data_IF_750471964279
#
_entry.id   IF_750471964279
#
_cell.length_a   1.000
_cell.length_b   1.000
_cell.length_c   1.000
_cell.angle_alpha   90.00
_cell.angle_beta   90.00
_cell.angle_gamma   90.00
#
_symmetry.space_group_name_H-M   'P 1'
#
loop_
_entity.id
_entity.type
_entity.pdbx_description
1 polymer ?
#
# COMPACT_ATOMS: atom_id res chain seq x y z
N UNK A 1 12.07 7.66 11.66
CA UNK A 1 12.26 8.17 10.38
C UNK A 1 11.06 9.07 9.67
N UNK A 2 10.58 9.98 9.53
CA UNK A 2 9.36 11.06 9.05
C UNK A 2 9.80 11.80 7.66
N UNK A 3 8.63 11.92 7.11
CA UNK A 3 8.57 12.43 5.92
C UNK A 3 10.01 13.52 5.36
N UNK A 4 10.22 14.31 6.26
CA UNK A 4 10.84 15.29 5.90
C UNK A 4 12.45 14.79 5.76
N UNK A 5 13.08 13.18 6.24
CA UNK A 5 13.81 12.69 6.40
C UNK A 5 14.18 11.76 5.53
N UNK A 6 12.93 11.23 4.34
CA UNK A 6 13.01 10.80 3.43
C UNK A 6 12.88 11.37 2.31
N UNK A 7 12.44 13.13 2.87
CA UNK A 7 12.57 13.76 1.08
C UNK A 7 13.96 14.44 1.32
N UNK A 8 15.36 14.62 2.51
CA UNK A 8 16.04 14.84 2.17
C UNK A 8 17.14 14.04 2.02
N UNK A 9 16.83 12.77 2.32
CA UNK A 9 17.51 11.25 2.04
C UNK A 9 17.55 11.33 0.25
N UNK A 10 16.25 11.45 0.00
CA UNK A 10 16.46 11.34 -1.57
C UNK A 10 17.34 12.98 -2.17
N UNK A 11 16.92 13.70 -1.55
CA UNK A 11 17.57 15.00 -1.80
C UNK A 11 19.49 15.11 -2.17
N UNK A 12 19.91 13.98 -1.39
CA UNK A 12 20.84 14.09 -1.33
C UNK A 12 21.49 12.93 -1.86
N UNK A 13 21.04 11.75 -1.85
CA UNK A 13 21.77 10.29 -2.58
C UNK A 13 21.77 10.15 -3.97
N UNK A 14 19.78 10.58 -4.14
CA UNK A 14 19.69 10.55 -5.84
C UNK A 14 20.90 11.47 -6.85
N UNK A 15 20.99 12.61 -6.30
CA UNK A 15 22.66 13.67 -6.90
C UNK A 15 23.90 12.35 -6.66
N UNK A 16 24.35 12.37 -5.33
CA UNK A 16 25.41 11.51 -5.10
C UNK A 16 25.78 10.20 -6.38
N UNK A 17 24.59 9.70 -6.48
CA UNK A 17 24.43 8.65 -6.94
C UNK A 17 24.67 8.77 -8.98
N UNK A 18 23.83 9.66 -8.56
CA UNK A 18 23.81 10.01 -10.25
C UNK A 18 25.69 10.83 -10.80
N UNK A 19 26.21 11.62 -9.82
CA UNK A 19 27.69 11.80 -10.09
C UNK A 19 28.58 11.12 -9.99
N UNK A 20 28.37 9.84 -9.13
CA UNK A 20 29.76 8.78 -9.07
C UNK A 20 29.80 7.68 -9.94
N UNK A 21 31.40 7.38 -10.03
CA UNK A 21 31.50 6.58 -10.89
C UNK A 21 31.15 5.42 -10.16
N UNK A 22 31.75 3.96 -10.61
CA UNK A 22 31.46 2.41 -10.20
C UNK A 22 32.31 2.18 -8.78
N UNK A 23 33.40 2.96 -9.09
CA UNK A 23 34.41 2.41 -8.15
C UNK A 23 33.78 3.07 -6.33
N UNK A 24 33.46 4.82 -6.78
CA UNK A 24 32.14 5.13 -5.84
C UNK A 24 31.72 4.52 -5.12
N UNK A 25 30.73 4.24 -6.55
CA UNK A 25 29.30 3.23 -5.78
C UNK A 25 29.80 2.38 -5.18
N UNK A 26 30.73 1.26 -5.34
CA UNK A 26 30.66 -0.04 -5.05
C UNK A 26 31.45 0.65 -3.44
N UNK A 27 32.01 1.80 -3.16
CA UNK A 27 32.71 2.21 -2.03
C UNK A 27 31.71 2.64 -1.07
N UNK A 28 30.81 3.36 -1.37
CA UNK A 28 29.46 3.99 -0.67
C UNK A 28 28.83 2.63 -0.41
N UNK A 29 28.36 1.35 -1.47
CA UNK A 29 27.75 -0.02 -0.94
C UNK A 29 28.04 -0.48 -0.17
N UNK A 30 29.37 -0.95 0.19
CA UNK A 30 30.38 -1.03 1.26
C UNK A 30 30.54 -0.66 2.34
N UNK A 31 30.64 1.18 2.34
CA UNK A 31 30.97 1.32 3.79
C UNK A 31 28.77 1.39 4.33
N UNK A 32 27.77 1.44 3.55
CA UNK A 32 26.50 1.30 4.37
C UNK A 32 26.38 -0.26 4.53
N UNK A 33 26.92 -0.85 4.12
CA UNK A 33 26.81 -2.43 4.37
C UNK A 33 27.17 -2.63 5.15
N UNK A 34 28.76 -2.41 6.08
CA UNK A 34 28.63 -2.14 7.47
C UNK A 34 27.50 -1.68 8.62
N UNK A 35 26.93 -0.63 8.29
CA UNK A 35 25.77 -0.08 9.24
C UNK A 35 24.56 -1.14 9.52
N UNK A 36 24.64 -1.84 10.45
CA UNK A 36 23.42 -2.44 10.77
C UNK A 36 22.37 -1.46 10.96
N UNK A 37 21.98 -0.20 11.64
CA UNK A 37 21.08 0.34 11.75
C UNK A 37 20.24 1.13 10.14
N UNK A 38 21.45 0.74 9.41
CA UNK A 38 20.65 0.65 7.94
C UNK A 38 20.21 -0.37 6.78
N UNK A 39 20.19 -1.48 7.58
CA UNK A 39 19.57 -2.21 7.24
C UNK A 39 18.25 -2.92 7.25
N UNK A 40 17.46 -3.18 6.04
CA UNK A 40 16.08 -3.40 5.38
C UNK A 40 15.78 -4.62 5.78
N UNK A 41 15.02 -5.18 6.36
CA UNK A 41 13.92 -6.59 6.45
C UNK A 41 13.17 -6.71 5.55
N UNK A 42 12.95 -7.72 4.50
CA UNK A 42 12.18 -7.98 3.60
C UNK A 42 11.07 -9.21 4.08
N UNK A 43 10.41 -9.58 3.25
CA UNK A 43 8.97 -10.76 3.61
C UNK A 43 8.27 -10.26 4.84
N UNK A 44 8.50 -9.55 5.23
CA UNK A 44 7.53 -9.17 6.58
C UNK A 44 6.40 -9.79 6.58
N UNK A 45 5.88 -9.73 5.63
CA UNK A 45 4.11 -10.57 5.54
C UNK A 45 4.30 -12.21 5.92
N UNK A 46 5.70 -12.96 5.97
CA UNK A 46 5.89 -14.12 7.15
C UNK A 46 5.73 -14.03 8.26
N UNK A 47 5.86 -12.72 8.90
CA UNK A 47 5.76 -12.58 10.60
C UNK A 47 4.53 -12.23 10.33
N UNK A 48 3.18 -12.60 10.14
CA UNK A 48 2.14 -12.18 10.17
C UNK A 48 1.67 -13.74 11.34
N UNK A 49 2.75 -14.95 11.23
CA UNK A 49 2.46 -15.72 12.57
C UNK A 49 1.23 -16.85 12.03
N UNK A 50 0.86 -16.57 10.51
CA UNK A 50 0.19 -17.38 9.95
C UNK A 50 0.17 -18.96 10.51
N UNK A 51 0.87 -19.77 10.45
CA UNK A 51 1.32 -21.51 10.59
C UNK A 51 1.05 -21.74 12.42
N UNK A 52 0.68 -20.71 13.24
CA UNK A 52 1.16 -20.42 14.42
C UNK A 52 -0.27 -21.01 15.08
N UNK A 53 -1.34 -20.25 14.42
CA UNK A 53 -2.68 -20.54 14.26
C UNK A 53 -3.10 -21.27 14.31
N UNK A 54 -3.29 -22.17 15.57
CA UNK A 54 -4.33 -23.61 15.80
C UNK A 54 -5.36 -23.08 14.28
N UNK A 55 -5.64 -24.26 13.34
CA UNK A 55 -6.26 -23.88 12.43
C UNK A 55 -8.01 -24.22 13.26
N UNK A 56 -8.19 -24.62 14.13
CA UNK A 56 -9.57 -24.96 15.01
C UNK A 56 -9.85 -23.78 15.58
N UNK A 57 -9.13 -22.78 15.88
CA UNK A 57 -8.98 -21.51 16.50
C UNK A 57 -9.62 -20.10 15.93
N UNK A 58 -9.24 -20.45 14.60
CA UNK A 58 -9.64 -19.79 13.16
C UNK A 58 -10.82 -19.27 12.84
N UNK A 59 -11.58 -18.28 12.98
CA UNK A 59 -13.01 -17.83 12.59
C UNK A 59 -12.56 -18.21 10.54
N UNK A 60 -13.93 -18.70 10.24
CA UNK A 60 -13.80 -19.19 8.71
C UNK A 60 -13.69 -18.19 7.93
N UNK A 61 -13.82 -16.86 8.48
CA UNK A 61 -13.23 -15.35 7.36
C UNK A 61 -11.55 -15.76 7.68
N UNK A 62 -10.63 -15.42 8.64
CA UNK A 62 -9.37 -15.74 8.37
C UNK A 62 -8.91 -17.28 7.60
N UNK A 63 -9.34 -18.15 8.06
CA UNK A 63 -9.44 -19.43 7.66
C UNK A 63 -9.59 -19.36 6.13
N UNK A 64 -10.65 -19.31 5.40
CA UNK A 64 -10.01 -18.49 3.84
C UNK A 64 -9.44 -17.62 3.48
N UNK A 65 -9.00 -16.65 4.29
CA UNK A 65 -7.68 -15.54 3.91
C UNK A 65 -6.69 -16.36 3.70
N UNK A 66 -6.56 -17.14 4.85
CA UNK A 66 -5.01 -17.72 4.94
C UNK A 66 -4.64 -19.01 3.57
N UNK A 67 -6.01 -19.80 3.53
CA UNK A 67 -5.75 -20.39 2.28
C UNK A 67 -5.46 -19.65 0.81
N UNK A 68 -6.09 -18.45 0.84
CA UNK A 68 -6.04 -17.43 -0.32
C UNK A 68 -4.72 -17.32 -0.31
N UNK A 69 -3.73 -16.64 0.62
CA UNK A 69 -2.46 -16.47 0.77
C UNK A 69 -0.98 -17.46 0.35
N UNK A 70 -1.74 -18.62 0.54
CA UNK A 70 -0.79 -19.75 0.13
C UNK A 70 -1.17 -20.41 -0.98
N UNK A 71 -2.12 -19.85 -1.52
CA UNK A 71 -1.94 -20.02 -3.32
C UNK A 71 -1.55 -18.91 -3.88
N UNK A 72 -1.32 -17.75 -2.97
CA UNK A 72 -1.10 -16.61 -4.08
C UNK A 72 -0.19 -16.82 -4.80
N UNK A 73 0.06 -16.31 -6.49
CA UNK A 73 1.24 -16.59 -7.39
C UNK A 73 2.02 -15.17 -6.96
N UNK A 74 1.97 -14.04 -5.90
CA UNK A 74 2.84 -13.52 -5.67
C UNK A 74 3.26 -13.69 -4.23
N UNK A 75 3.18 -14.79 -3.58
CA UNK A 75 3.69 -15.12 -2.50
C UNK A 75 5.39 -15.03 -2.08
N UNK A 76 5.56 -15.28 -1.09
CA UNK A 76 6.70 -14.64 -0.87
C UNK A 76 8.09 -15.72 -1.58
N UNK A 77 9.17 -15.59 -2.53
CA UNK A 77 10.12 -16.66 -2.58
C UNK A 77 10.70 -17.40 -1.07
N UNK A 78 10.07 -18.88 -1.71
CA UNK A 78 11.02 -19.77 -1.16
C UNK A 78 12.78 -19.24 -0.58
N UNK A 79 13.18 -18.51 0.54
CA UNK A 79 14.56 -18.28 0.93
C UNK A 79 15.21 -19.89 1.52
N UNK A 80 16.32 -19.98 1.55
CA UNK A 80 16.91 -20.96 1.99
C UNK A 80 16.85 -20.74 3.57
N UNK A 81 16.87 -22.24 4.54
CA UNK A 81 17.41 -21.86 6.16
C UNK A 81 17.93 -20.45 6.78
N UNK A 82 18.56 -19.85 5.65
CA UNK A 82 19.57 -19.20 6.83
C UNK A 82 19.65 -17.69 6.15
N UNK A 83 18.49 -17.77 5.05
CA UNK A 83 18.19 -16.07 5.00
C UNK A 83 17.52 -15.68 5.82
N UNK A 84 18.20 -14.47 6.56
CA UNK A 84 17.75 -13.85 7.80
C UNK A 84 16.74 -12.70 7.33
N UNK A 85 16.55 -12.39 6.11
CA UNK A 85 15.98 -11.44 5.26
C UNK A 85 16.68 -10.19 5.38
N UNK A 86 17.40 -9.72 5.82
CA UNK A 86 18.15 -8.80 6.16
C UNK A 86 19.00 -8.27 4.86
N UNK A 87 18.93 -7.11 4.35
CA UNK A 87 19.08 -6.55 3.11
C UNK A 87 20.31 -5.52 3.33
N UNK A 88 21.34 -5.14 3.21
CA UNK A 88 21.96 -3.93 2.85
C UNK A 88 22.22 -2.99 1.90
N UNK A 89 23.30 -2.32 1.88
CA UNK A 89 23.86 -1.40 0.62
C UNK A 89 23.31 -0.14 0.34
N UNK A 90 23.44 0.90 -0.29
CA UNK A 90 22.92 1.88 -0.96
C UNK A 90 21.90 1.93 -2.02
N UNK A 91 21.09 0.68 -2.46
CA UNK A 91 20.60 0.52 -3.71
C UNK A 91 18.68 0.32 -2.49
N UNK A 92 19.15 -0.65 -1.41
CA UNK A 92 18.08 -0.66 -0.48
C UNK A 92 17.93 0.48 0.43
N UNK A 93 18.93 1.20 0.73
CA UNK A 93 18.71 2.61 1.32
C UNK A 93 17.84 3.90 0.72
N UNK A 94 18.19 3.79 -0.67
CA UNK A 94 17.45 4.67 -1.07
C UNK A 94 16.20 4.47 -1.95
N UNK A 95 15.75 2.63 -2.24
CA UNK A 95 14.79 2.23 -2.30
C UNK A 95 13.99 2.67 -1.33
N UNK A 96 14.34 2.00 0.00
CA UNK A 96 13.31 2.23 1.08
C UNK A 96 13.00 3.89 1.47
N UNK A 97 14.25 5.17 1.19
CA UNK A 97 13.58 5.91 1.14
C UNK A 97 12.26 6.79 0.42
N UNK A 98 12.45 5.91 -0.86
CA UNK A 98 11.89 6.34 -2.39
C UNK A 98 9.88 5.76 -1.51
N UNK A 99 10.06 4.48 -1.79
CA UNK A 99 8.80 4.00 -0.73
C UNK A 99 8.07 4.49 0.15
N UNK A 100 8.81 5.15 1.27
CA UNK A 100 8.31 5.15 2.21
C UNK A 100 7.90 7.00 1.90
N UNK A 101 9.05 7.95 1.22
CA UNK A 101 8.49 8.75 0.91
C UNK A 101 7.04 9.18 0.34
N UNK A 102 7.09 8.25 -1.30
CA UNK A 102 5.88 7.82 -2.16
C UNK A 102 4.86 7.78 -1.60
N UNK A 103 4.69 6.82 -0.41
CA UNK A 103 3.52 6.61 0.59
C UNK A 103 3.28 7.25 1.16
N UNK A 104 4.08 8.43 1.39
CA UNK A 104 3.37 9.93 2.04
C UNK A 104 2.82 11.22 1.43
N UNK A 105 3.26 11.11 0.13
CA UNK A 105 2.73 12.08 -0.93
C UNK A 105 1.63 11.41 -1.15
N UNK A 106 1.61 10.38 -1.52
CA UNK A 106 -0.21 9.39 -2.31
C UNK A 106 -1.12 10.03 -1.29
N UNK A 107 -0.62 9.93 0.57
CA UNK A 107 -1.81 10.28 1.60
C UNK A 107 -1.87 11.79 1.69
N UNK A 108 -1.25 12.50 1.25
CA UNK A 108 -1.55 13.79 1.62
C UNK A 108 -0.99 15.05 0.72
N UNK A 109 -1.06 14.65 -0.57
CA UNK A 109 -0.54 15.57 -1.67
C UNK A 109 -1.46 15.24 -2.86
N UNK A 110 -1.92 16.51 -3.60
CA UNK A 110 -2.75 16.56 -5.40
C UNK A 110 -0.91 16.66 -6.68
N UNK A 111 -1.72 15.58 -6.95
CA UNK A 111 -1.03 16.18 -8.57
C UNK A 111 0.74 15.80 -8.23
N UNK A 112 0.93 14.49 -6.97
CA UNK A 112 2.31 14.14 -7.24
C UNK A 112 2.65 12.97 -8.08
N UNK A 113 4.05 12.85 -8.29
CA UNK A 113 4.58 11.41 -9.19
C UNK A 113 5.00 10.82 -8.13
N UNK A 114 4.25 10.05 -7.37
CA UNK A 114 4.62 9.20 -6.36
C UNK A 114 5.60 8.05 -6.34
N UNK A 115 6.82 8.08 -5.75
CA UNK A 115 7.82 6.77 -5.72
C UNK A 115 9.14 7.72 -6.69
N UNK A 116 8.74 8.83 -7.58
CA UNK A 116 9.83 9.56 -8.19
C UNK A 116 10.48 9.15 -8.80
N UNK A 117 9.59 8.37 -9.98
CA UNK A 117 10.51 7.22 -10.91
C UNK A 117 10.98 7.45 -11.95
N UNK A 118 10.99 9.07 -12.21
CA UNK A 118 11.55 9.59 -13.33
C UNK A 118 13.19 9.67 -12.78
N UNK A 119 13.55 9.75 -11.50
CA UNK A 119 14.69 9.60 -10.98
C UNK A 119 15.08 8.22 -10.31
N UNK A 120 14.73 7.37 -10.60
CA UNK A 120 14.91 6.10 -10.25
C UNK A 120 16.02 5.74 -10.91
N UNK A 121 17.41 5.62 -10.36
CA UNK A 121 18.61 4.94 -11.08
C UNK A 121 18.53 3.14 -10.81
N UNK A 122 19.40 2.73 -11.51
CA UNK A 122 19.27 1.23 -11.75
C UNK A 122 20.09 0.49 -10.99
N UNK A 123 20.86 1.20 -9.59
CA UNK A 123 21.45 0.52 -8.17
C UNK A 123 20.26 0.24 -7.75
N UNK A 124 19.14 1.28 -7.47
CA UNK A 124 18.08 0.97 -6.62
C UNK A 124 17.00 0.29 -7.13
N UNK A 125 16.74 0.21 -8.53
CA UNK A 125 15.56 -0.50 -9.11
C UNK A 125 15.52 -1.82 -8.24
N UNK A 126 16.63 -2.53 -8.11
CA UNK A 126 15.94 -4.56 -7.96
C UNK A 126 15.23 -4.00 -6.40
N UNK A 127 16.43 -3.19 -5.89
CA UNK A 127 15.07 -3.10 -4.03
C UNK A 127 14.26 -2.44 -4.60
N UNK A 128 13.88 -1.44 -5.13
CA UNK A 128 13.01 -0.94 -5.12
C UNK A 128 11.57 -1.75 -5.57
N UNK A 129 11.68 -2.62 -6.47
CA UNK A 129 11.18 -3.39 -7.06
C UNK A 129 10.56 -4.85 -5.75
N UNK A 130 11.38 -5.14 -5.22
CA UNK A 130 11.11 -6.25 -3.89
C UNK A 130 10.00 -5.42 -2.81
N UNK A 131 11.00 -4.43 -2.62
CA UNK A 131 10.29 -3.88 -1.40
C UNK A 131 8.88 -2.68 -1.66
N UNK A 132 8.65 -2.72 -3.21
CA UNK A 132 7.51 -2.35 -3.51
C UNK A 132 6.30 -3.63 -3.14
N UNK A 133 6.27 -4.94 -4.19
CA UNK A 133 5.87 -5.75 -3.98
C UNK A 133 5.61 -6.87 -2.51
N UNK A 134 6.60 -6.29 -1.17
CA UNK A 134 6.78 -7.00 -0.53
C UNK A 134 5.51 -5.68 0.18
N UNK A 135 5.62 -4.54 0.10
CA UNK A 135 4.99 -3.89 0.90
C UNK A 135 3.12 -3.75 0.04
N UNK A 136 2.95 -4.06 -1.51
CA UNK A 136 2.17 -4.07 -1.56
C UNK A 136 1.11 -5.89 -0.92
N UNK A 137 1.90 -6.51 -0.90
CA UNK A 137 1.21 -8.08 -0.65
C UNK A 137 0.81 -7.66 1.17
N UNK A 138 1.90 -7.16 1.95
CA UNK A 138 2.42 -7.15 3.49
C UNK A 138 0.77 -5.92 3.38
N UNK A 139 0.61 -4.88 2.85
CA UNK A 139 -0.76 -3.95 2.84
C UNK A 139 -1.97 -5.07 2.70
N UNK A 140 -1.70 -5.51 1.55
CA UNK A 140 -3.08 -6.86 0.99
C UNK A 140 -3.73 -7.68 1.86
N UNK A 141 -2.58 -8.10 2.49
CA UNK A 141 -3.03 -9.45 3.33
C UNK A 141 -3.47 -9.08 4.45
N UNK A 142 -3.05 -7.87 4.93
CA UNK A 142 -3.14 -7.17 6.45
C UNK A 142 -4.70 -6.59 6.03
N UNK A 143 -5.07 -6.02 5.21
CA UNK A 143 -5.79 -5.51 5.00
C UNK A 143 -7.25 -6.66 4.69
N UNK A 144 -6.99 -7.91 4.15
CA UNK A 144 -8.27 -9.00 3.99
C UNK A 144 -8.03 -9.64 5.01
N UNK A 145 -7.71 -10.08 6.24
CA UNK A 145 -7.34 -10.57 7.28
C UNK A 145 -7.97 -9.66 8.49
N UNK A 146 -8.21 -8.31 8.18
CA UNK A 146 -8.93 -7.29 9.41
C UNK A 146 -10.55 -7.43 9.15
N UNK A 147 -10.93 -7.53 10.38
CA UNK A 147 -12.42 -7.68 10.37
C UNK A 147 -12.75 -6.32 9.90
N UNK A 148 -12.38 -5.16 10.16
CA UNK A 148 -12.98 -4.08 9.60
C UNK A 148 -12.58 -3.97 8.23
N UNK A 149 -12.45 -4.28 7.43
CA UNK A 149 -12.43 -4.31 6.01
C UNK A 149 -13.54 -5.30 5.79
N UNK A 150 -14.11 -6.11 6.45
CA UNK A 150 -15.18 -6.70 5.92
C UNK A 150 -16.44 -5.96 6.47
N UNK A 151 -16.25 -5.09 7.80
CA UNK A 151 -17.52 -4.14 8.16
C UNK A 151 -17.74 -2.87 7.01
N UNK A 152 -16.79 -2.80 6.47
CA UNK A 152 -16.72 -1.57 5.74
C UNK A 152 -17.69 -2.17 4.31
N UNK A 153 -16.58 -3.12 3.84
CA UNK A 153 -17.32 -3.63 2.01
C UNK A 153 -18.58 -4.08 2.69
N UNK A 154 -19.04 -4.51 4.01
CA UNK A 154 -20.76 -4.70 4.01
C UNK A 154 -21.44 -3.68 4.42
N UNK A 155 -21.03 -2.48 4.59
CA UNK A 155 -21.19 -0.78 5.05
C UNK A 155 -22.00 -0.85 6.08
N UNK A 156 -21.26 -1.55 7.15
CA UNK A 156 -21.95 -1.35 8.95
C UNK A 156 -21.60 -0.22 9.22
N UNK A 157 -22.90 0.81 8.68
CA UNK A 157 -22.24 2.34 9.67
C UNK A 157 -22.49 2.30 10.46
N UNK A 158 -22.84 1.48 11.68
CA UNK A 158 -23.21 1.18 13.40
C UNK A 158 -21.80 0.95 13.50
N UNK A 159 -20.49 0.44 12.84
CA UNK A 159 -19.91 -0.37 13.93
C UNK A 159 -17.99 -0.17 13.04
N UNK A 160 -18.55 1.18 12.02
CA UNK A 160 -17.10 1.87 11.22
C UNK A 160 -17.74 3.18 11.35
N UNK A 161 -16.85 4.00 12.68
CA UNK A 161 -16.28 5.01 12.82
C UNK A 161 -15.90 5.87 11.00
N UNK A 162 -16.47 7.00 10.73
CA UNK A 162 -16.27 7.48 9.61
C UNK A 162 -14.42 8.06 9.92
N UNK A 163 -13.55 8.37 10.64
CA UNK A 163 -12.51 8.15 10.99
C UNK A 163 -11.76 6.90 10.47
N UNK A 164 -12.19 5.84 10.76
CA UNK A 164 -11.70 4.54 10.79
C UNK A 164 -11.85 4.59 8.98
N UNK A 165 -12.98 4.60 8.68
CA UNK A 165 -13.24 4.34 7.05
C UNK A 165 -12.38 4.51 6.13
N UNK A 166 -12.25 6.47 6.60
CA UNK A 166 -11.34 7.02 5.73
C UNK A 166 -9.66 6.66 6.38
N UNK A 167 -9.51 6.28 7.28
CA UNK A 167 -7.77 5.51 6.97
C UNK A 167 -7.63 4.28 6.71
N UNK A 168 -8.84 3.41 6.47
CA UNK A 168 -8.89 2.03 5.13
C UNK A 168 -8.86 2.46 4.02
N UNK A 169 -9.71 3.41 3.58
CA UNK A 169 -9.90 4.26 2.40
C UNK A 169 -8.34 4.61 1.91
N UNK A 170 -8.14 5.23 2.41
CA UNK A 170 -6.25 5.84 2.69
C UNK A 170 -5.75 4.48 2.46
N UNK A 171 -5.65 3.55 3.38
CA UNK A 171 -4.83 2.31 2.60
C UNK A 171 -4.90 1.75 1.34
N UNK A 172 -6.40 1.52 1.04
CA UNK A 172 -6.53 1.17 0.16
C UNK A 172 -6.28 1.73 -1.39
N UNK A 173 -6.05 3.48 -1.04
CA UNK A 173 -5.42 4.38 -2.38
C UNK A 173 -4.03 3.70 -2.56
N UNK A 174 -3.12 3.71 -1.25
CA UNK A 174 -1.80 3.81 -1.60
C UNK A 174 -1.57 2.38 -2.32
N UNK A 175 -2.29 1.16 -1.48
CA UNK A 175 -2.37 0.55 -2.27
C UNK A 175 -2.84 -0.17 -4.01
N UNK A 176 -3.77 0.78 -4.08
CA UNK A 176 -3.65 0.42 -5.73
C UNK A 176 -2.66 1.42 -6.27
N UNK A 177 -1.88 2.53 -5.85
CA UNK A 177 -0.96 3.15 -6.26
C UNK A 177 0.52 2.25 -6.30
N UNK A 178 0.99 1.36 -5.59
CA UNK A 178 1.92 0.75 -5.74
C UNK A 178 1.86 -1.14 -6.55
N UNK A 179 -0.02 -0.98 -6.39
CA UNK A 179 0.25 -2.35 -7.74
C UNK A 179 -0.27 -1.55 -9.22
N UNK A 180 -0.52 -0.41 -9.13
CA UNK A 180 -0.46 0.28 -10.72
C UNK A 180 1.08 0.51 -11.03
N UNK A 181 2.53 1.03 -9.81
CA UNK A 181 3.41 0.81 -10.25
C UNK A 181 4.06 -0.06 -10.65
N UNK A 182 3.54 -1.25 -9.59
CA UNK A 182 4.40 -2.50 -10.18
C UNK A 182 3.32 -3.42 -11.60
N UNK A 183 2.91 -2.97 -11.69
CA UNK A 183 2.18 -3.24 -13.04
C UNK A 183 2.76 -2.56 -14.02
N UNK A 184 3.19 -1.16 -14.05
CA UNK A 184 3.76 -0.60 -15.11
C UNK A 184 5.37 -0.94 -15.15
N UNK A 185 6.08 -1.37 -14.22
CA UNK A 185 7.66 -1.75 -13.98
C UNK A 185 7.97 -3.01 -14.66
N UNK A 186 6.82 -3.97 -13.72
CA UNK A 186 7.21 -5.34 -13.54
C UNK A 186 6.48 -6.06 -14.92
N UNK A 187 5.49 -5.38 -15.46
CA UNK A 187 4.59 -5.73 -16.44
C UNK A 187 5.04 -6.75 -18.01
N UNK A 188 6.45 -6.65 -17.64
CA UNK A 188 7.36 -7.51 -18.74
C UNK A 188 7.50 -8.94 -18.08
N UNK A 189 7.94 -8.99 -16.65
CA UNK A 189 8.44 -9.76 -16.00
C UNK A 189 7.67 -10.74 -15.41
N UNK A 190 6.22 -9.86 -15.00
CA UNK A 190 5.12 -11.11 -14.18
C UNK A 190 4.72 -11.79 -15.57
N UNK A 191 4.07 -13.18 -15.00
CA UNK A 191 3.44 -14.30 -15.43
C UNK A 191 1.88 -13.95 -16.01
N UNK A 192 0.89 -14.29 -16.53
CA UNK A 192 -0.48 -13.95 -16.78
C UNK A 192 -1.18 -14.10 -15.43
N UNK A 193 -0.88 -14.97 -15.00
CA UNK A 193 -1.46 -15.21 -13.79
C UNK A 193 -0.98 -14.29 -12.33
N UNK A 194 0.09 -13.93 -11.97
CA UNK A 194 0.52 -13.19 -11.60
C UNK A 194 -0.14 -11.36 -11.70
N UNK A 195 0.17 -11.29 -13.15
CA UNK A 195 -0.56 -10.07 -13.69
C UNK A 195 -2.46 -9.90 -13.11
N UNK A 196 -3.13 -11.22 -13.41
CA UNK A 196 -4.69 -11.39 -13.41
C UNK A 196 -4.74 -11.10 -11.63
N UNK A 197 -3.44 -11.62 -10.86
CA UNK A 197 -3.67 -11.81 -9.44
C UNK A 197 -3.55 -10.16 -9.00
N UNK A 198 -2.45 -9.29 -9.63
CA UNK A 198 -2.31 -8.06 -8.79
C UNK A 198 -3.54 -7.29 -9.31
N UNK A 199 -4.42 -7.25 -10.41
CA UNK A 199 -5.57 -6.90 -11.07
C UNK A 199 -6.94 -6.65 -9.97
N UNK A 200 -6.80 -8.71 -9.37
CA UNK A 200 -8.00 -8.75 -8.56
C UNK A 200 -7.29 -7.86 -7.47
N UNK A 201 -6.16 -7.64 -6.74
CA UNK A 201 -6.23 -6.71 -5.66
C UNK A 201 -6.32 -5.40 -5.76
N UNK A 202 -6.36 -5.32 -6.71
CA UNK A 202 -6.64 -3.69 -7.33
C UNK A 202 -7.80 -3.34 -7.00
N UNK A 203 -9.08 -4.43 -7.78
CA UNK A 203 -9.56 -4.19 -7.82
C UNK A 203 -11.09 -4.49 -6.42
N UNK A 204 -10.39 -5.32 -5.53
CA UNK A 204 -10.73 -5.74 -4.69
C UNK A 204 -10.30 -4.26 -3.33
N UNK A 205 -9.40 -3.47 -3.57
CA UNK A 205 -9.28 -2.61 -3.03
C UNK A 205 -10.23 -0.68 -3.84
N UNK A 206 -10.43 -1.60 -4.63
CA UNK A 206 -11.63 -0.20 -5.33
C UNK A 206 -13.06 -0.92 -4.63
N UNK A 207 -12.91 -1.94 -4.12
CA UNK A 207 -14.11 -2.18 -3.32
C UNK A 207 -14.67 -1.66 -2.11
N UNK A 208 -13.26 -1.85 -1.36
CA UNK A 208 -13.39 -0.84 -0.18
C UNK A 208 -13.57 0.49 -0.12
N UNK A 209 -12.83 1.09 -0.89
CA UNK A 209 -12.74 2.52 -1.49
C UNK A 209 -14.46 2.49 -1.64
N UNK A 210 -15.54 2.10 -2.23
CA UNK A 210 -16.76 2.56 -2.57
C UNK A 210 -17.73 1.69 -0.96
N UNK A 211 -17.20 0.93 -0.58
CA UNK A 211 -17.70 0.67 0.87
C UNK A 211 -17.19 1.96 2.06
N UNK A 212 -15.91 2.84 1.80
CA UNK A 212 -16.02 3.73 2.60
C UNK A 212 -16.52 5.14 1.79
N UNK A 213 -16.70 5.18 0.67
CA UNK A 213 -17.88 6.18 0.34
C UNK A 213 -19.45 5.80 0.84
N UNK A 214 -20.03 4.54 0.63
CA UNK A 214 -21.38 4.56 1.38
C UNK A 214 -21.10 4.50 3.06
N UNK A 215 -20.32 4.42 3.87
CA UNK A 215 -19.89 4.98 5.02
C UNK A 215 -20.11 6.33 5.54
N UNK A 216 -19.36 7.12 4.67
CA UNK A 216 -19.49 8.81 4.70
C UNK A 216 -20.70 8.98 4.18
N UNK A 217 -21.50 8.53 3.35
CA UNK A 217 -22.30 8.81 2.92
C UNK A 217 -23.41 8.98 3.92
N UNK A 218 -23.98 7.96 4.19
CA UNK A 218 -25.06 7.51 5.42
C UNK A 218 -24.41 7.66 6.73
N UNK A 219 -23.08 8.30 7.17
CA UNK A 219 -22.84 8.66 8.51
C UNK A 219 -23.19 10.38 8.16
N UNK A 220 -22.88 11.02 7.03
CA UNK A 220 -23.39 12.98 6.62
C UNK A 220 -24.73 12.97 5.87
N UNK A 221 -25.39 12.00 5.63
CA UNK A 221 -26.28 12.41 4.69
C UNK A 221 -27.75 13.93 4.99
N UNK A 222 -28.07 13.80 6.05
CA UNK A 222 -28.55 14.95 6.61
C UNK A 222 -27.62 16.13 6.50
N UNK A 223 -26.48 16.03 7.14
CA UNK A 223 -25.27 17.32 6.35
C UNK A 223 -25.56 17.99 5.09
N UNK A 224 -25.31 16.79 4.48
CA UNK A 224 -24.76 16.55 3.15
C UNK A 224 -26.30 17.25 2.36
N UNK A 225 -27.65 16.79 2.83
CA UNK A 225 -29.05 16.97 1.98
C UNK A 225 -29.04 18.45 2.89
N UNK A 226 -28.80 18.97 4.02
CA UNK A 226 -29.16 20.36 4.78
C UNK A 226 -28.05 21.24 3.72
N UNK A 227 -26.97 21.14 3.75
CA UNK A 227 -26.02 21.88 3.13
C UNK A 227 -25.85 21.62 1.39
N UNK A 228 -27.04 21.03 0.56
CA UNK A 228 -27.25 21.77 -0.52
C UNK A 228 -25.92 21.01 -1.95
N UNK A 229 -25.39 19.22 -0.98
CA UNK A 229 -24.78 18.46 -1.83
C UNK A 229 -23.69 17.95 -1.14
N UNK A 230 -23.11 17.12 -1.61
CA UNK A 230 -21.35 16.64 -1.10
C UNK A 230 -20.22 17.66 -1.18
N UNK A 231 -20.57 18.53 -2.37
CA UNK A 231 -19.65 19.62 -2.80
C UNK A 231 -19.29 20.62 -1.35
N UNK A 232 -20.62 20.81 -0.82
CA UNK A 232 -20.92 21.63 0.20
C UNK A 232 -20.20 21.49 1.20
N UNK A 233 -19.72 20.00 1.91
CA UNK A 233 -19.61 19.51 3.17
C UNK A 233 -17.92 19.37 3.06
N UNK A 234 -17.15 20.17 4.18
CA UNK A 234 -16.03 20.63 4.05
C UNK A 234 -15.03 19.30 4.55
N UNK A 235 -14.84 18.01 3.42
CA UNK A 235 -14.38 16.70 3.58
C UNK A 235 -12.85 17.04 3.77
N UNK A 236 -11.74 16.25 4.39
CA UNK A 236 -10.96 16.94 4.43
C UNK A 236 -10.32 15.12 4.56
N UNK A 237 -9.09 14.85 3.84
CA UNK A 237 -8.67 13.80 3.63
C UNK A 237 -7.15 13.64 2.85
N UNK A 238 -7.12 11.82 2.12
CA UNK A 238 -6.42 11.90 1.16
C UNK A 238 -6.78 12.60 0.03
N UNK A 239 -6.52 13.31 -0.90
CA UNK A 239 -7.24 13.57 -2.22
C UNK A 239 -8.14 12.76 -3.09
N UNK A 240 -6.93 11.83 -3.63
CA UNK A 240 -7.74 10.60 -4.18
C UNK A 240 -9.01 10.23 -3.80
N UNK A 241 -8.67 9.87 -2.35
CA UNK A 241 -10.01 9.12 -1.72
C UNK A 241 -11.03 10.58 -1.93
N UNK A 242 -10.87 11.55 -1.43
CA UNK A 242 -11.76 12.46 -0.82
C UNK A 242 -12.29 13.44 -2.51
N UNK A 243 -11.53 13.23 -3.37
CA UNK A 243 -12.13 13.26 -5.10
C UNK A 243 -12.75 11.68 -5.49
N UNK A 244 -12.64 10.78 -4.77
CA UNK A 244 -13.61 9.56 -4.60
C UNK A 244 -14.67 9.51 -4.36
N UNK A 245 -14.88 9.60 -2.94
CA UNK A 245 -16.07 9.68 -2.49
C UNK A 245 -16.64 10.70 -2.75
N UNK A 246 -16.52 11.92 -3.07
CA UNK A 246 -17.54 13.23 -3.36
C UNK A 246 -18.07 12.87 -5.19
N UNK A 247 -17.37 12.44 -5.82
CA UNK A 247 -17.54 11.82 -6.90
C UNK A 247 -18.58 10.50 -7.00
N UNK A 248 -18.76 9.66 -6.44
CA UNK A 248 -19.32 8.70 -5.62
C UNK A 248 -20.60 8.86 -5.58
N UNK A 249 -20.47 10.07 -4.35
CA UNK A 249 -21.83 10.06 -3.87
C UNK A 249 -22.37 11.14 -4.67
N UNK A 250 -22.12 12.30 -5.44
CA UNK A 250 -22.39 12.78 -6.59
C UNK A 250 -23.24 12.12 -7.71
N UNK A 251 -22.35 11.45 -7.98
CA UNK A 251 -23.11 10.12 -9.00
C UNK A 251 -24.12 9.03 -8.57
N UNK A 252 -24.42 9.31 -7.45
CA UNK A 252 -25.73 8.34 -6.62
C UNK A 252 -25.07 6.71 -6.47
N UNK A 253 -23.81 6.39 -6.52
CA UNK A 253 -23.25 5.24 -7.18
C UNK A 253 -22.73 4.72 -5.15
N UNK A 254 -22.62 5.86 -4.22
CA UNK A 254 -22.96 5.26 -3.30
C UNK A 254 -24.28 4.32 -2.68
N UNK A 255 -24.28 3.45 -2.18
CA UNK A 255 -25.68 2.76 -2.57
C UNK A 255 -26.09 2.37 -1.03
N UNK A 256 -27.38 2.77 -0.28
CA UNK A 256 -27.95 1.99 0.55
C UNK A 256 -28.15 0.70 0.19
N UNK A 257 -27.59 -0.38 1.00
CA UNK A 257 -29.09 -1.22 1.67
C UNK A 257 -29.75 -1.64 3.02
N UNK A 258 -30.52 -0.87 3.09
CA UNK A 258 -31.26 -1.22 4.03
C UNK A 258 -31.77 -2.41 3.87
N UNK A 259 -31.39 -3.25 5.11
CA UNK A 259 -32.16 -4.14 5.36
C UNK A 259 -33.61 -4.34 6.21
N UNK A 260 -34.64 -4.57 5.31
CA UNK A 260 -36.23 -4.19 5.81
C UNK A 260 -36.35 -5.81 6.60
#
# INVERSE_FOLDING_TARGET
>A
MGYQEYANALNHLVPLIQKADAAQLEAYDKIISQMPELSIYTNLSRRFNFPQAQNSSLTPLLRGTINLYRQSSLNEQELGQEDDFRRSGLGWVIALARIEHGGIEIGYQRNVSPFNLEHLTEIERPAFMELLLDGARGHYWAMRMDPMTHLILKGEVVKVSSQTALAYGRRAVMLQRMLETLNKMAGATFTPVQKKELQTWYNDMSEVREGVSDIMYETYKVAIAQQGGIEAVDLKGCPQLVDGIRRDISLGRAKIRLKK
#
